data_IF_750041529276
#
_entry.id   IF_750041529276
#
_cell.length_a   1.000
_cell.length_b   1.000
_cell.length_c   1.000
_cell.angle_alpha   90.00
_cell.angle_beta   90.00
_cell.angle_gamma   90.00
#
_symmetry.space_group_name_H-M   'P 1'
#
loop_
_entity.id
_entity.type
_entity.pdbx_description
1 polymer ?
#
# COMPACT_ATOMS: atom_id res chain seq x y z
N UNK A 1 -22.68 41.25 -1.02
CA UNK A 1 -24.05 41.16 -0.02
C UNK A 1 -23.84 39.85 -0.10
N UNK A 2 -24.33 39.53 1.33
CA UNK A 2 -24.60 38.36 2.55
C UNK A 2 -26.19 37.58 2.04
N UNK A 3 -26.52 36.58 2.12
CA UNK A 3 -27.60 35.78 1.56
C UNK A 3 -29.14 36.72 2.63
N UNK A 4 -28.84 37.75 3.66
CA UNK A 4 -29.14 38.13 4.31
C UNK A 4 -29.73 39.58 3.71
N UNK A 5 -28.82 40.25 2.26
CA UNK A 5 -28.83 41.74 2.01
C UNK A 5 -27.95 42.62 2.46
N UNK A 6 -27.07 42.06 3.78
CA UNK A 6 -25.83 42.84 4.37
C UNK A 6 -24.68 42.68 3.39
N UNK A 7 -24.08 44.16 3.74
CA UNK A 7 -22.88 44.33 3.06
C UNK A 7 -21.57 43.85 3.65
N UNK A 8 -21.30 42.72 3.06
CA UNK A 8 -19.90 41.87 3.74
C UNK A 8 -18.62 42.42 3.05
N UNK A 9 -17.08 42.27 3.75
CA UNK A 9 -16.35 42.34 3.30
C UNK A 9 -16.00 40.90 2.24
N UNK A 10 -15.64 41.09 0.41
CA UNK A 10 -15.38 39.73 0.83
C UNK A 10 -14.47 38.64 1.54
N UNK A 11 -13.25 38.72 2.14
CA UNK A 11 -12.69 37.88 2.80
C UNK A 11 -13.64 37.58 4.20
N UNK A 12 -14.80 38.05 4.53
CA UNK A 12 -15.80 37.66 5.80
C UNK A 12 -16.65 36.59 5.05
N UNK A 13 -16.48 36.50 4.22
CA UNK A 13 -17.82 35.53 3.33
C UNK A 13 -18.08 34.40 4.37
N UNK A 14 -16.80 34.01 4.45
CA UNK A 14 -16.41 32.36 5.27
C UNK A 14 -17.34 32.79 6.41
N UNK A 15 -16.70 33.69 7.33
CA UNK A 15 -17.72 34.05 9.01
C UNK A 15 -18.72 33.81 8.81
N UNK A 16 -19.96 33.60 7.57
CA UNK A 16 -21.32 33.95 8.02
C UNK A 16 -21.39 32.51 7.30
N UNK A 17 -21.12 32.03 7.45
CA UNK A 17 -21.39 30.46 7.13
C UNK A 17 -20.31 29.96 5.76
N UNK A 18 -21.06 28.97 5.17
CA UNK A 18 -20.10 28.13 4.18
C UNK A 18 -20.29 29.11 2.90
N UNK A 19 -19.68 29.92 2.84
CA UNK A 19 -20.11 31.02 1.59
C UNK A 19 -18.38 31.45 1.14
N UNK A 20 -17.97 31.77 -0.03
CA UNK A 20 -17.32 32.19 -0.70
C UNK A 20 -17.29 33.68 -1.36
N UNK A 21 -16.18 34.53 -1.16
CA UNK A 21 -16.65 35.97 -1.79
C UNK A 21 -16.52 35.57 -3.64
N UNK A 22 -17.68 35.84 -4.27
CA UNK A 22 -17.82 36.13 -5.74
C UNK A 22 -17.61 37.26 -6.27
N UNK A 23 -16.05 37.84 -6.98
CA UNK A 23 -15.93 38.95 -7.61
C UNK A 23 -17.04 39.39 -8.79
N UNK A 24 -17.37 38.73 -9.34
CA UNK A 24 -18.05 38.77 -10.12
C UNK A 24 -18.81 39.21 -10.09
N UNK A 25 -20.01 38.36 -9.03
CA UNK A 25 -21.79 38.65 -8.85
C UNK A 25 -21.47 39.83 -7.45
N UNK A 26 -19.90 40.07 -7.05
CA UNK A 26 -19.92 40.71 -5.70
C UNK A 26 -20.75 40.51 -4.43
N UNK A 27 -20.98 39.00 -4.34
CA UNK A 27 -22.02 38.06 -3.31
C UNK A 27 -20.95 37.50 -2.52
N UNK A 28 -21.67 37.02 -1.41
CA UNK A 28 -21.18 35.66 -0.87
C UNK A 28 -21.69 34.37 -1.62
N UNK A 29 -21.80 33.97 -1.88
CA UNK A 29 -21.88 32.62 -3.06
C UNK A 29 -21.75 31.28 -2.24
N UNK A 30 -22.88 30.55 -2.18
CA UNK A 30 -22.76 29.25 -1.00
C UNK A 30 -21.65 28.26 -1.55
N UNK A 31 -21.14 27.18 -0.64
CA UNK A 31 -20.39 26.28 -1.38
C UNK A 31 -21.13 25.31 -1.64
N UNK A 32 -20.67 24.47 -2.42
CA UNK A 32 -21.15 23.12 -2.44
C UNK A 32 -22.10 22.35 -1.82
N UNK A 33 -22.75 21.41 -1.93
CA UNK A 33 -23.78 20.56 -0.77
C UNK A 33 -22.54 19.67 -0.10
N UNK A 34 -22.61 20.31 1.31
CA UNK A 34 -22.05 19.37 2.46
C UNK A 34 -20.45 19.96 2.76
N UNK A 35 -19.99 20.99 1.92
CA UNK A 35 -19.02 21.85 2.46
C UNK A 35 -19.22 22.76 3.08
N UNK A 36 -18.38 22.58 4.08
CA UNK A 36 -18.17 23.79 5.54
C UNK A 36 -17.46 25.46 5.23
N UNK A 37 -16.11 25.03 4.10
CA UNK A 37 -15.34 25.73 3.55
C UNK A 37 -15.35 25.65 2.37
N UNK A 38 -15.55 26.61 1.14
CA UNK A 38 -14.64 26.45 0.02
C UNK A 38 -13.82 28.01 -0.73
N UNK A 39 -13.25 27.95 -2.21
CA UNK A 39 -12.39 28.66 -2.51
C UNK A 39 -13.73 29.07 -3.94
N UNK A 40 -14.40 28.47 -4.42
CA UNK A 40 -15.81 28.99 -5.63
C UNK A 40 -16.16 27.51 -5.31
N UNK A 41 -17.23 27.65 -6.34
CA UNK A 41 -18.17 26.96 -6.86
C UNK A 41 -17.90 25.76 -7.85
N UNK A 42 -18.24 24.47 -7.39
CA UNK A 42 -17.99 23.21 -7.90
C UNK A 42 -16.75 22.20 -8.12
N UNK A 43 -16.04 21.72 -8.64
CA UNK A 43 -15.10 20.40 -8.02
C UNK A 43 -13.79 21.49 -7.76
N UNK A 44 -12.98 20.77 -7.01
CA UNK A 44 -11.68 21.12 -6.55
C UNK A 44 -11.69 22.18 -5.88
N UNK A 45 -12.32 22.93 -5.42
CA UNK A 45 -12.82 23.90 -4.38
C UNK A 45 -13.10 24.10 -2.98
N UNK A 46 -13.46 23.12 -2.68
CA UNK A 46 -13.45 22.65 -1.59
C UNK A 46 -12.15 22.84 -0.51
N UNK A 47 -12.29 23.36 0.80
CA UNK A 47 -11.39 23.66 1.55
C UNK A 47 -11.51 22.80 2.82
N UNK A 48 -12.64 22.88 3.31
CA UNK A 48 -13.28 21.61 4.69
C UNK A 48 -14.55 21.01 4.47
N UNK A 49 -14.27 19.94 4.23
CA UNK A 49 -15.77 18.97 4.29
C UNK A 49 -16.57 19.12 5.78
N UNK A 50 -18.02 19.04 5.46
CA UNK A 50 -19.00 18.42 6.69
C UNK A 50 -19.56 17.56 6.30
N UNK A 51 -20.77 17.35 6.77
CA UNK A 51 -21.54 16.26 6.56
C UNK A 51 -22.68 16.68 5.69
N UNK A 52 -23.22 15.28 4.55
CA UNK A 52 -24.19 15.60 3.91
C UNK A 52 -25.41 15.98 4.47
N UNK A 53 -26.49 16.70 4.29
CA UNK A 53 -27.41 17.14 4.56
C UNK A 53 -28.28 16.39 4.79
N UNK A 54 -28.84 16.15 3.76
CA UNK A 54 -29.55 14.58 3.53
C UNK A 54 -29.65 13.45 4.32
N UNK A 55 -28.48 13.38 4.83
CA UNK A 55 -28.31 11.93 5.55
C UNK A 55 -27.42 12.07 6.76
N UNK A 56 -26.65 13.06 7.11
CA UNK A 56 -25.74 13.35 8.05
C UNK A 56 -24.52 12.62 8.39
N UNK A 57 -24.50 11.96 7.44
CA UNK A 57 -22.87 11.27 6.26
C UNK A 57 -21.94 12.29 6.65
N UNK A 58 -20.84 11.72 7.37
CA UNK A 58 -19.26 12.54 6.96
C UNK A 58 -18.80 12.31 5.59
N UNK A 59 -18.59 13.59 5.35
CA UNK A 59 -17.53 13.74 4.30
C UNK A 59 -16.01 13.94 4.39
N UNK A 60 -15.27 13.74 3.43
CA UNK A 60 -13.71 13.51 3.78
C UNK A 60 -13.03 14.32 2.59
N UNK A 61 -12.55 15.34 2.91
CA UNK A 61 -11.67 16.15 1.72
C UNK A 61 -10.32 15.48 1.44
N UNK A 62 -10.34 15.57 -0.13
CA UNK A 62 -9.48 15.18 -1.12
C UNK A 62 -9.23 16.17 -2.57
N UNK A 63 -8.27 16.63 -2.14
CA UNK A 63 -7.72 17.80 -3.40
C UNK A 63 -8.78 18.18 -3.85
N UNK A 64 -9.40 19.12 -3.01
CA UNK A 64 -10.20 20.17 -3.30
C UNK A 64 -12.21 19.40 -3.31
N UNK A 65 -12.51 18.05 -3.10
CA UNK A 65 -13.32 17.49 -3.43
C UNK A 65 -13.74 16.78 -2.00
N UNK A 66 -15.40 16.93 -1.58
CA UNK A 66 -15.44 16.17 -0.77
C UNK A 66 -16.40 14.60 -1.00
N UNK A 67 -15.72 13.79 -0.16
CA UNK A 67 -16.31 12.28 -0.61
C UNK A 67 -16.86 11.69 0.38
N UNK A 68 -17.73 11.06 0.71
CA UNK A 68 -18.08 9.83 1.28
C UNK A 68 -17.21 8.98 1.40
N UNK A 69 -17.03 8.36 3.22
CA UNK A 69 -15.66 7.43 3.18
C UNK A 69 -15.38 6.58 2.11
N UNK A 70 -16.75 5.35 1.70
CA UNK A 70 -16.78 4.66 0.57
C UNK A 70 -16.03 5.11 -0.80
N UNK A 71 -15.99 6.33 -0.66
CA UNK A 71 -15.92 6.74 -2.18
C UNK A 71 -14.57 7.25 -2.37
N UNK A 72 -13.88 7.76 -1.23
CA UNK A 72 -12.48 8.42 -0.78
C UNK A 72 -11.79 7.99 -2.38
N UNK A 73 -11.34 8.41 -3.06
CA UNK A 73 -10.38 8.04 -4.08
C UNK A 73 -9.38 6.83 -4.10
N UNK A 74 -8.83 5.69 -4.88
CA UNK A 74 -8.39 4.37 -5.04
C UNK A 74 -7.35 5.58 -4.49
N UNK A 75 -6.07 4.74 -3.59
CA UNK A 75 -4.90 5.12 -3.02
C UNK A 75 -4.76 6.09 -2.34
N UNK A 76 -6.18 6.07 -1.24
CA UNK A 76 -6.34 6.86 -0.40
C UNK A 76 -7.14 5.56 1.03
N UNK A 77 -7.20 6.25 2.73
CA UNK A 77 -8.18 5.95 2.99
C UNK A 77 -8.36 6.45 3.96
N UNK A 78 -9.54 6.24 4.09
CA UNK A 78 -10.35 7.69 5.28
C UNK A 78 -9.27 7.45 6.66
N UNK A 79 -9.42 9.13 6.92
CA UNK A 79 -8.90 9.91 8.58
C UNK A 79 -10.35 10.61 9.31
N UNK A 80 -10.41 9.20 9.92
CA UNK A 80 -11.77 10.47 10.62
C UNK A 80 -10.77 11.28 11.49
N UNK A 81 -9.92 11.64 11.75
CA UNK A 81 -8.92 12.09 12.42
C UNK A 81 -8.79 13.76 12.23
N UNK A 82 -9.15 13.72 11.15
CA UNK A 82 -8.88 15.39 10.60
C UNK A 82 -10.21 15.47 9.01
N UNK A 83 -11.02 14.29 9.03
CA UNK A 83 -11.67 14.39 8.11
C UNK A 83 -11.21 14.53 6.55
N UNK A 84 -9.87 13.93 6.10
CA UNK A 84 -9.63 13.81 4.88
C UNK A 84 -9.41 12.32 4.53
N UNK A 85 -9.67 11.84 3.24
CA UNK A 85 -9.17 11.04 1.76
C UNK A 85 -7.32 10.78 2.16
N UNK A 86 -6.73 10.32 3.09
CA UNK A 86 -5.61 10.65 3.54
C UNK A 86 -4.76 9.13 2.68
N UNK A 87 -3.77 10.04 1.61
CA UNK A 87 -2.40 9.07 0.44
C UNK A 87 -2.41 8.34 1.36
N UNK A 88 -2.30 6.49 0.69
CA UNK A 88 -1.92 5.85 0.78
C UNK A 88 -0.21 5.57 0.98
N UNK A 89 0.78 5.37 1.73
CA UNK A 89 2.45 5.86 1.43
C UNK A 89 2.87 5.43 0.19
N UNK A 90 3.92 5.44 -0.47
CA UNK A 90 4.64 5.55 -1.54
C UNK A 90 4.60 3.80 -1.50
N UNK A 91 3.98 3.40 -2.74
CA UNK A 91 4.59 2.08 -2.99
C UNK A 91 3.49 0.80 -2.14
N UNK A 92 2.33 0.93 -2.06
CA UNK A 92 1.13 1.43 -1.56
C UNK A 92 -0.18 1.35 -2.52
N UNK A 93 -1.04 0.28 -2.93
CA UNK A 93 -2.03 0.93 -3.74
C UNK A 93 -3.21 0.69 -3.26
N UNK A 94 -3.79 0.09 -1.96
CA UNK A 94 -4.49 0.19 -1.03
C UNK A 94 -4.12 -0.43 0.07
N UNK A 95 -4.33 0.53 1.14
CA UNK A 95 -4.30 0.56 2.90
C UNK A 95 -5.36 0.96 3.43
N UNK A 96 -4.94 0.43 4.74
CA UNK A 96 -6.57 1.06 5.88
C UNK A 96 -5.83 2.09 6.71
N UNK A 97 -4.61 2.41 7.10
CA UNK A 97 -3.55 3.09 7.36
C UNK A 97 -2.77 3.48 7.00
N UNK A 98 -1.53 4.56 7.20
CA UNK A 98 -0.17 5.31 6.93
C UNK A 98 0.63 3.72 7.43
N UNK A 99 0.25 2.85 7.95
CA UNK A 99 1.24 1.47 8.59
C UNK A 99 0.68 0.09 8.25
N UNK A 100 -0.52 0.00 7.88
CA UNK A 100 -1.85 -1.03 7.01
C UNK A 100 -1.73 -1.20 5.89
N UNK A 101 -1.11 -1.49 5.13
CA UNK A 101 -1.07 -1.84 3.84
C UNK A 101 -1.78 -2.72 3.35
N UNK A 102 -2.63 -2.85 2.64
CA UNK A 102 -3.75 -4.21 1.93
C UNK A 102 -3.24 -4.60 0.95
N UNK A 103 -2.90 -3.59 -0.49
CA UNK A 103 -2.09 -4.40 -1.29
C UNK A 103 -0.54 -3.42 -1.73
N UNK A 104 0.16 -3.91 -2.19
CA UNK A 104 1.58 -3.03 -2.60
C UNK A 104 1.65 -2.60 -4.36
N UNK A 105 2.15 -1.79 -4.35
CA UNK A 105 1.89 -1.44 -6.02
C UNK A 105 3.95 -1.26 -6.12
N UNK A 106 4.22 -1.87 -7.26
CA UNK A 106 5.60 -1.70 -7.44
C UNK A 106 6.01 -0.81 -7.37
N UNK A 107 7.33 -0.44 -7.05
CA UNK A 107 8.17 0.53 -6.61
C UNK A 107 8.33 1.66 -8.00
N UNK A 108 8.93 2.81 -8.14
CA UNK A 108 8.94 3.66 -8.79
C UNK A 108 9.83 3.13 -10.05
N UNK A 109 10.60 2.43 -10.02
CA UNK A 109 11.09 1.74 -10.74
C UNK A 109 11.21 0.46 -11.04
N UNK A 110 9.91 -0.02 -10.77
CA UNK A 110 8.79 -1.03 -11.46
C UNK A 110 9.41 -2.43 -10.79
N UNK A 111 10.08 -2.04 -9.96
CA UNK A 111 10.27 -3.18 -9.07
C UNK A 111 9.35 -3.97 -8.23
N UNK A 112 9.20 -5.19 -8.27
CA UNK A 112 7.90 -5.75 -7.41
C UNK A 112 8.27 -5.63 -5.81
N UNK A 113 7.36 -4.82 -4.98
CA UNK A 113 7.12 -4.90 -3.71
C UNK A 113 6.72 -5.82 -2.66
N UNK A 114 6.51 -6.24 -1.87
CA UNK A 114 6.03 -7.37 -0.84
C UNK A 114 5.68 -6.55 0.14
N UNK A 115 4.53 -7.70 0.50
CA UNK A 115 3.87 -6.85 1.86
C UNK A 115 4.74 -7.92 3.33
N UNK A 116 4.72 -6.95 3.99
CA UNK A 116 5.43 -7.03 5.43
C UNK A 116 4.66 -6.66 6.38
N UNK A 117 3.83 -6.82 6.86
CA UNK A 117 3.15 -6.50 8.58
C UNK A 117 2.92 -4.92 8.79
N UNK A 118 2.20 -4.85 7.19
CA UNK A 118 1.26 -3.53 6.62
C UNK A 118 2.20 -2.75 6.43
N UNK A 119 3.40 -2.91 5.73
CA UNK A 119 4.24 -2.36 4.84
C UNK A 119 5.08 -3.29 3.55
N UNK A 120 5.07 -2.54 2.65
CA UNK A 120 5.81 -3.03 1.24
C UNK A 120 6.41 -2.72 1.36
N UNK A 121 7.90 -3.26 0.65
CA UNK A 121 9.58 -3.69 1.11
C UNK A 121 9.69 -4.64 -0.20
N UNK A 122 11.34 -3.98 -0.75
CA UNK A 122 11.58 -4.97 -1.76
C UNK A 122 12.02 -6.45 -1.15
N UNK A 123 12.57 -7.12 -1.99
CA UNK A 123 12.46 -8.66 -1.62
C UNK A 123 14.53 -8.56 -0.47
N UNK A 124 14.49 -8.00 -0.68
CA UNK A 124 16.24 -7.73 0.24
C UNK A 124 15.44 -7.37 1.63
N UNK A 125 14.51 -6.88 1.96
CA UNK A 125 14.05 -6.34 2.94
C UNK A 125 13.10 -6.75 3.78
N UNK A 126 12.67 -8.15 3.17
CA UNK A 126 11.98 -9.51 3.81
C UNK A 126 12.87 -9.80 4.89
N UNK A 127 12.30 -9.89 5.98
CA UNK A 127 12.99 -10.41 7.34
C UNK A 127 13.37 -11.12 7.32
N UNK A 128 14.63 -12.19 8.08
CA UNK A 128 15.51 -13.44 8.16
C UNK A 128 14.92 -14.22 8.20
N UNK A 129 15.09 -15.71 7.22
CA UNK A 129 13.62 -16.88 7.36
C UNK A 129 12.56 -16.51 6.42
N UNK A 130 12.47 -15.24 5.56
CA UNK A 130 11.59 -14.97 5.01
C UNK A 130 12.14 -14.93 3.19
N UNK A 131 10.83 -15.01 2.56
CA UNK A 131 11.06 -14.45 0.87
C UNK A 131 10.19 -13.23 0.82
N UNK A 132 10.57 -12.73 -0.57
CA UNK A 132 9.34 -12.01 -1.32
C UNK A 132 8.98 -12.73 -2.16
N UNK A 133 7.87 -13.39 -1.87
CA UNK A 133 6.85 -14.55 -2.53
C UNK A 133 6.55 -13.72 -4.14
N UNK A 134 6.77 -14.10 -4.77
CA UNK A 134 5.87 -14.19 -6.56
C UNK A 134 4.72 -14.25 -6.02
N UNK A 135 3.26 -13.75 -6.91
CA UNK A 135 1.95 -14.05 -7.04
C UNK A 135 1.33 -13.44 -5.96
N UNK A 136 1.02 -13.71 -4.09
CA UNK A 136 0.42 -12.77 -3.15
C UNK A 136 1.41 -11.66 -3.09
N UNK A 137 2.52 -11.96 -3.57
CA UNK A 137 3.52 -10.36 -3.17
C UNK A 137 3.56 -9.70 -1.52
N UNK A 138 3.61 -11.11 -0.95
CA UNK A 138 4.06 -11.11 0.38
C UNK A 138 5.51 -11.31 1.02
N UNK A 139 6.01 -11.21 2.13
CA UNK A 139 7.41 -12.10 2.68
C UNK A 139 6.84 -13.29 3.47
N UNK A 140 6.82 -14.38 2.53
CA UNK A 140 6.52 -15.59 2.58
C UNK A 140 8.02 -15.89 3.53
N UNK A 141 6.80 -16.80 4.92
CA UNK A 141 8.23 -17.85 5.59
C UNK A 141 8.53 -19.05 4.43
N UNK A 142 10.10 -19.10 4.79
CA UNK A 142 10.75 -20.51 3.68
C UNK A 142 10.28 -21.73 4.13
N UNK A 143 9.66 -21.79 5.90
CA UNK A 143 9.21 -22.64 6.35
C UNK A 143 7.61 -23.49 5.35
N UNK A 144 7.31 -22.42 4.95
CA UNK A 144 5.69 -22.72 4.09
C UNK A 144 6.26 -23.52 2.77
N UNK A 145 7.69 -23.09 2.28
CA UNK A 145 7.98 -23.80 1.18
C UNK A 145 8.62 -25.45 1.59
N UNK A 146 9.18 -25.50 2.44
CA UNK A 146 10.04 -26.71 2.85
C UNK A 146 10.32 -26.36 4.74
N UNK A 147 9.76 -27.15 5.41
CA UNK A 147 9.81 -27.28 6.57
C UNK A 147 11.34 -27.32 7.11
N UNK A 148 12.14 -27.98 6.59
CA UNK A 148 13.65 -27.70 6.48
C UNK A 148 14.55 -26.31 6.27
N UNK A 149 13.47 -25.63 5.47
CA UNK A 149 14.63 -24.60 4.60
C UNK A 149 14.68 -23.45 5.74
N UNK A 150 16.03 -22.89 6.16
CA UNK A 150 16.34 -21.94 6.81
C UNK A 150 16.53 -20.10 5.96
N UNK A 151 17.08 -20.59 4.56
CA UNK A 151 16.56 -19.61 3.35
C UNK A 151 16.11 -19.91 2.36
N UNK A 152 15.50 -18.64 1.95
CA UNK A 152 15.24 -19.52 -0.04
C UNK A 152 15.17 -18.06 0.00
N UNK A 153 14.95 -18.37 -2.14
CA UNK A 153 14.80 -17.46 -2.95
C UNK A 153 13.75 -16.61 -3.62
N UNK A 154 13.26 -15.96 -4.46
CA UNK A 154 12.21 -15.27 -5.05
C UNK A 154 11.69 -16.21 -5.81
N UNK A 155 12.40 -17.38 -6.16
CA UNK A 155 11.65 -18.24 -7.31
C UNK A 155 11.21 -19.70 -6.58
N UNK A 156 11.05 -19.64 -5.34
CA UNK A 156 10.21 -20.37 -4.86
C UNK A 156 11.53 -21.58 -4.08
N UNK A 157 12.74 -21.28 -3.85
CA UNK A 157 13.74 -22.14 -3.94
C UNK A 157 14.36 -22.13 -2.40
N UNK A 158 14.70 -23.53 -1.81
CA UNK A 158 15.53 -23.61 -0.51
C UNK A 158 16.97 -23.08 -0.87
N UNK A 159 17.48 -22.43 -0.71
CA UNK A 159 19.65 -21.71 -0.53
C UNK A 159 19.82 -22.43 0.46
N UNK A 160 19.11 -22.69 1.81
CA UNK A 160 20.48 -23.07 3.01
C UNK A 160 18.87 -23.92 3.70
N UNK A 161 19.49 -25.25 4.31
CA UNK A 161 18.42 -25.60 4.80
C UNK A 161 19.02 -26.15 6.61
N UNK A 162 18.27 -26.15 7.41
CA UNK A 162 18.93 -26.46 8.90
C UNK A 162 19.58 -27.69 8.88
N UNK A 163 20.49 -27.82 10.32
CA UNK A 163 21.78 -28.28 10.39
C UNK A 163 20.66 -30.58 10.05
N UNK A 164 21.53 -31.04 9.06
CA UNK A 164 21.25 -32.06 9.23
C UNK A 164 20.52 -32.47 7.43
N UNK A 165 20.14 -31.17 6.64
CA UNK A 165 19.94 -31.35 5.05
C UNK A 165 20.94 -30.07 4.69
N UNK A 166 20.49 -31.25 3.22
CA UNK A 166 21.04 -30.51 2.35
C UNK A 166 20.55 -29.74 1.46
N UNK A 167 20.59 -28.60 0.71
CA UNK A 167 19.41 -27.94 -0.15
C UNK A 167 20.06 -28.53 -1.61
N UNK A 168 18.58 -29.29 -2.41
CA UNK A 168 19.29 -30.07 -3.43
C UNK A 168 18.99 -28.90 -4.56
N UNK A 169 19.65 -28.36 -5.34
CA UNK A 169 19.13 -27.60 -6.34
C UNK A 169 18.76 -27.57 -7.75
N UNK A 170 18.40 -28.73 -7.46
CA UNK A 170 17.71 -28.98 -9.23
C UNK A 170 15.95 -28.85 -8.86
N UNK A 171 15.56 -29.94 -6.97
CA UNK A 171 14.01 -29.94 -7.11
C UNK A 171 13.97 -28.93 -5.75
N UNK A 172 14.86 -27.73 -5.22
CA UNK A 172 14.50 -27.27 -4.70
C UNK A 172 13.69 -26.79 -3.37
N UNK A 173 14.63 -28.43 -2.89
CA UNK A 173 14.00 -28.94 -1.58
C UNK A 173 15.28 -29.37 -0.50
N UNK A 174 14.98 -28.82 0.37
CA UNK A 174 15.76 -29.38 1.78
C UNK A 174 15.71 -31.25 1.94
N UNK A 175 16.52 -32.12 1.24
CA UNK A 175 16.53 -33.12 1.76
C UNK A 175 17.77 -33.81 2.72
N UNK A 176 17.65 -34.75 3.43
CA UNK A 176 18.54 -35.42 3.62
C UNK A 176 19.92 -36.09 3.07
N UNK A 177 21.05 -35.95 3.64
CA UNK A 177 22.37 -36.29 2.80
C UNK A 177 21.89 -37.68 2.09
N UNK A 178 21.66 -38.79 2.30
CA UNK A 178 21.23 -39.95 1.63
C UNK A 178 20.92 -39.75 0.46
N UNK A 179 19.66 -38.45 0.24
CA UNK A 179 18.71 -38.12 -0.78
C UNK A 179 19.88 -37.72 -1.65
N UNK A 180 21.05 -36.80 -1.12
CA UNK A 180 21.53 -36.38 -2.53
C UNK A 180 22.80 -37.52 -2.77
N UNK A 181 21.80 -38.66 -4.01
CA UNK A 181 23.00 -39.67 -4.05
C UNK A 181 23.81 -39.54 -4.99
N UNK A 182 24.48 -40.56 -5.76
CA UNK A 182 25.83 -40.39 -6.66
C UNK A 182 25.54 -39.55 -8.04
N UNK A 183 24.39 -38.98 -8.39
CA UNK A 183 23.79 -37.99 -9.66
C UNK A 183 24.02 -36.78 -9.06
N UNK A 184 24.87 -36.71 -8.01
CA UNK A 184 25.20 -35.43 -7.20
C UNK A 184 26.47 -35.35 -6.79
N UNK A 185 27.00 -33.75 -7.03
CA UNK A 185 28.12 -33.51 -5.89
C UNK A 185 27.38 -32.95 -5.16
N UNK A 186 28.00 -33.59 -3.65
CA UNK A 186 27.46 -33.61 -2.60
C UNK A 186 28.68 -32.52 -1.98
N UNK A 187 28.28 -31.45 -1.38
CA UNK A 187 29.44 -30.27 -0.63
C UNK A 187 29.01 -30.03 1.01
N UNK A 188 29.52 -30.63 1.76
CA UNK A 188 29.58 -30.25 2.75
C UNK A 188 29.42 -29.32 3.62
N UNK A 189 30.28 -28.23 3.09
CA UNK A 189 30.28 -27.06 3.63
C UNK A 189 29.02 -26.48 3.77
N UNK A 190 28.60 -25.76 2.79
CA UNK A 190 27.44 -24.40 2.29
C UNK A 190 26.16 -25.98 2.21
N UNK A 191 26.12 -27.39 2.29
CA UNK A 191 25.17 -28.07 2.61
C UNK A 191 24.61 -28.24 1.88
N UNK A 192 24.99 -28.55 0.03
CA UNK A 192 24.20 -28.43 -0.95
C UNK A 192 24.49 -29.64 -2.13
N UNK A 193 23.55 -30.00 -2.79
CA UNK A 193 23.31 -31.30 -3.44
C UNK A 193 23.37 -30.14 -4.95
N UNK A 194 24.27 -30.51 -5.84
CA UNK A 194 24.19 -30.72 -7.52
C UNK A 194 24.40 -31.25 -8.00
N UNK A 195 23.42 -31.25 -9.04
CA UNK A 195 23.45 -32.50 -10.13
C UNK A 195 24.65 -32.73 -10.81
N UNK A 196 25.52 -33.94 -11.06
CA UNK A 196 26.97 -34.22 -11.78
C UNK A 196 25.85 -34.15 -12.79
N UNK A 197 26.61 -33.13 -13.70
CA UNK A 197 25.96 -32.99 -15.18
C UNK A 197 26.85 -33.76 -16.05
N UNK A 198 26.48 -34.75 -16.53
CA UNK A 198 26.61 -35.57 -17.97
C UNK A 198 27.40 -34.70 -18.85
N UNK A 199 28.83 -34.61 -18.74
CA UNK A 199 29.70 -33.50 -19.47
C UNK A 199 29.75 -34.46 -20.70
N UNK A 200 28.62 -34.08 -21.65
CA UNK A 200 28.92 -34.94 -22.99
C UNK A 200 29.63 -34.33 -23.66
N UNK A 201 30.78 -34.86 -23.69
CA UNK A 201 32.00 -34.58 -24.55
C UNK A 201 31.57 -34.38 -26.26
#
# INVERSE_FOLDING_TARGET
MSPTNDCVEGPKCGQIGAYYPDDYLKACVSCDEGELACTADGFGAATKCGKLPATGEQLYLFQGDCYTGPNCPQGTFVDDGDNTCTSCPAGVLLCDAIDNANLCAPSLNGQALFMNAGKCVTTDKCPLGTYGKPGPFVCASCLELDSQAKQCDINNRATLCFPGWWARLSDVVCVPRSSCDSSYYINDGPRTCTPASSTTL
#
